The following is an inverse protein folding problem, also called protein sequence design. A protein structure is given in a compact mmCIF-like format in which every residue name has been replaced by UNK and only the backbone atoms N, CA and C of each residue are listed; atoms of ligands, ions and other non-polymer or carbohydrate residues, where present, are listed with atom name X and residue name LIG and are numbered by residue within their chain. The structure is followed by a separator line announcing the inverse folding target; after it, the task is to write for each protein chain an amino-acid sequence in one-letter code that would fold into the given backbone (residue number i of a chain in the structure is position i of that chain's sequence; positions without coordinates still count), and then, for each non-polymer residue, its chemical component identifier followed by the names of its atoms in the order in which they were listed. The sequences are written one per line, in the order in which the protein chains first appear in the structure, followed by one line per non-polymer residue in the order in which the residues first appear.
data_IF_089885252506
#
_entry.id   IF_089885252506
#
_cell.length_a   1.000
_cell.length_b   1.000
_cell.length_c   1.000
_cell.angle_alpha   90.00
_cell.angle_beta   90.00
_cell.angle_gamma   90.00
#
_symmetry.space_group_name_H-M   'P 1'
#
loop_
_entity.id
_entity.type
_entity.pdbx_description
1 polymer ?
#
# COMPACT_ATOMS: atom_id res chain seq x y z
N UNK A 1 2.53 27.97 3.67
CA UNK A 1 3.19 26.55 3.00
C UNK A 1 3.73 26.07 3.97
N UNK A 2 3.90 24.78 4.50
CA UNK A 2 4.94 24.11 4.66
C UNK A 2 5.59 23.64 3.95
N UNK A 3 7.09 24.17 4.10
CA UNK A 3 7.82 23.35 3.42
C UNK A 3 8.42 21.80 3.88
N UNK A 4 8.37 21.49 2.73
CA UNK A 4 8.97 20.02 3.06
C UNK A 4 9.80 19.44 2.39
N UNK A 5 11.41 18.80 3.04
CA UNK A 5 12.21 18.62 2.46
C UNK A 5 12.28 16.93 2.39
N UNK A 6 12.23 16.43 1.51
CA UNK A 6 12.42 14.81 0.56
C UNK A 6 14.12 14.72 0.93
N UNK A 7 14.53 13.93 2.14
CA UNK A 7 15.92 13.08 2.07
C UNK A 7 15.67 11.70 1.75
N UNK A 8 16.78 11.53 1.62
CA UNK A 8 16.97 10.12 0.86
C UNK A 8 16.24 9.31 -0.54
N UNK A 9 15.81 10.46 -1.50
CA UNK A 9 15.20 10.40 -2.28
C UNK A 9 15.90 9.10 -2.57
N UNK A 10 15.31 8.05 -3.38
CA UNK A 10 16.11 7.08 -4.62
C UNK A 10 16.72 7.62 -5.75
N UNK A 11 18.12 6.92 -6.14
CA UNK A 11 18.62 7.67 -7.11
C UNK A 11 17.64 7.41 -8.53
N UNK A 12 17.20 6.47 -8.59
CA UNK A 12 16.33 5.72 -9.49
C UNK A 12 15.06 6.66 -9.69
N UNK A 13 14.11 6.71 -8.74
CA UNK A 13 13.45 7.74 -8.88
C UNK A 13 13.44 9.36 -9.08
N UNK A 14 14.92 9.87 -8.47
CA UNK A 14 15.17 11.27 -8.63
C UNK A 14 15.29 11.59 -10.25
N UNK A 15 15.93 10.58 -10.81
CA UNK A 15 16.28 10.37 -12.13
C UNK A 15 15.08 10.62 -13.40
N UNK A 16 13.91 9.48 -12.51
CA UNK A 16 12.58 9.63 -13.49
C UNK A 16 11.99 11.07 -13.45
N UNK A 17 12.08 11.68 -12.24
CA UNK A 17 11.21 12.79 -11.44
C UNK A 17 12.07 14.10 -12.54
N UNK A 18 12.87 13.74 -12.65
CA UNK A 18 13.64 14.89 -13.45
C UNK A 18 13.89 15.21 -15.26
N UNK A 19 13.43 13.77 -15.22
CA UNK A 19 13.44 13.64 -16.41
C UNK A 19 11.94 13.61 -16.99
N UNK A 20 10.90 13.54 -16.55
CA UNK A 20 9.54 13.65 -16.48
C UNK A 20 8.98 15.72 -16.25
N UNK A 21 9.70 16.45 -15.35
CA UNK A 21 9.83 17.73 -15.46
C UNK A 21 10.15 18.45 -16.64
N UNK A 22 11.27 17.76 -17.30
CA UNK A 22 11.89 18.19 -18.64
C UNK A 22 10.92 17.95 -19.48
N UNK A 23 10.16 16.70 -19.58
CA UNK A 23 9.04 16.49 -20.63
C UNK A 23 7.84 17.94 -20.59
N UNK A 24 7.85 17.54 -19.35
CA UNK A 24 6.06 18.56 -19.12
C UNK A 24 6.76 20.20 -19.13
N UNK A 25 8.25 20.64 -18.97
CA UNK A 25 8.31 22.06 -18.95
C UNK A 25 8.13 22.62 -17.80
N UNK A 26 8.07 21.60 -16.79
CA UNK A 26 7.49 22.34 -15.37
C UNK A 26 8.96 22.32 -14.57
N UNK A 27 9.39 23.15 -13.48
CA UNK A 27 9.84 22.94 -12.22
C UNK A 27 10.37 21.28 -11.46
N UNK A 28 11.21 21.01 -10.85
CA UNK A 28 11.41 20.27 -10.58
C UNK A 28 10.14 19.89 -9.41
N UNK A 29 10.22 20.88 -8.38
CA UNK A 29 9.62 21.01 -7.37
C UNK A 29 7.49 21.20 -7.44
N UNK A 30 7.94 21.68 -9.65
CA UNK A 30 5.79 21.74 -9.64
C UNK A 30 5.83 19.96 -9.97
N UNK A 31 6.80 19.45 -10.35
CA UNK A 31 6.08 18.29 -11.01
C UNK A 31 6.18 17.08 -9.85
N UNK A 32 6.72 17.29 -8.82
CA UNK A 32 7.05 16.72 -7.68
C UNK A 32 5.90 17.26 -6.87
N UNK A 33 5.09 18.32 -6.91
CA UNK A 33 3.38 18.68 -6.18
C UNK A 33 2.54 17.98 -7.21
N UNK A 34 2.68 18.30 -8.10
CA UNK A 34 1.93 17.25 -9.41
C UNK A 34 1.56 15.76 -9.59
N UNK A 35 2.47 15.31 -9.12
CA UNK A 35 3.12 13.69 -8.78
C UNK A 35 2.11 13.25 -7.70
N UNK A 36 2.52 14.32 -6.63
CA UNK A 36 2.19 13.78 -5.12
C UNK A 36 0.56 14.25 -4.52
N UNK A 37 0.12 15.38 -5.85
CA UNK A 37 -1.16 15.48 -5.73
C UNK A 37 -1.94 14.33 -6.21
N UNK A 38 -1.43 13.73 -7.79
CA UNK A 38 -2.13 12.99 -8.78
C UNK A 38 -2.17 11.30 -7.62
N UNK A 39 -1.07 11.12 -6.92
CA UNK A 39 -0.97 10.16 -6.03
C UNK A 39 -2.19 9.89 -4.61
N UNK A 40 -2.17 10.94 -4.69
CA UNK A 40 -3.56 10.92 -3.06
C UNK A 40 -4.67 11.18 -3.57
N UNK A 41 -5.19 11.65 -4.65
CA UNK A 41 -6.63 11.67 -6.21
C UNK A 41 -6.52 10.27 -5.88
N UNK A 42 -5.59 9.19 -6.32
CA UNK A 42 -5.90 7.72 -7.02
C UNK A 42 -6.39 7.14 -5.68
N UNK A 43 -7.71 7.02 -5.88
CA UNK A 43 -8.08 6.10 -5.08
C UNK A 43 -7.64 4.93 -5.09
N UNK A 44 -7.34 4.18 -3.52
CA UNK A 44 -6.84 2.76 -3.44
C UNK A 44 -7.60 2.29 -4.53
N UNK A 45 -7.02 1.51 -5.36
CA UNK A 45 -7.91 0.14 -6.31
C UNK A 45 -8.86 -0.31 -5.46
N UNK A 46 -10.30 -0.42 -5.46
CA UNK A 46 -11.53 -1.22 -5.40
C UNK A 46 -10.80 -2.26 -4.93
N UNK A 47 -9.98 -3.13 -5.24
CA UNK A 47 -9.38 -4.77 -4.51
C UNK A 47 -7.90 -4.71 -4.63
N UNK A 48 -7.22 -4.37 -3.78
CA UNK A 48 -6.23 -4.45 -3.12
C UNK A 48 -5.14 -5.69 -3.94
N UNK A 49 -4.16 -5.23 -4.70
CA UNK A 49 -3.28 -5.99 -5.09
C UNK A 49 -2.61 -6.60 -4.14
N UNK A 50 -3.07 -7.80 -3.67
CA UNK A 50 -2.27 -8.59 -1.95
C UNK A 50 -1.23 -9.27 -2.61
N UNK A 51 0.31 -8.63 -2.58
CA UNK A 51 1.40 -9.64 -2.57
C UNK A 51 1.15 -11.00 -2.15
N UNK A 52 2.23 -12.57 -3.05
CA UNK A 52 1.68 -13.48 -2.62
C UNK A 52 2.56 -13.38 -1.43
N UNK A 53 1.86 -14.01 -0.41
CA UNK A 53 2.36 -14.72 0.83
C UNK A 53 2.03 -13.59 2.04
N UNK A 54 1.22 -12.55 1.40
CA UNK A 54 0.69 -11.27 2.52
C UNK A 54 -0.54 -11.28 2.76
N UNK A 55 -1.73 -11.90 2.38
CA UNK A 55 -2.97 -12.50 2.30
C UNK A 55 -3.05 -12.36 4.28
N UNK A 56 -2.03 -13.06 4.99
CA UNK A 56 -2.71 -12.93 6.36
C UNK A 56 -3.16 -11.19 6.93
N UNK A 57 -1.62 -11.00 6.56
CA UNK A 57 -1.49 -9.28 6.78
C UNK A 57 -2.37 -8.38 6.44
N UNK A 58 -3.03 -8.43 5.15
CA UNK A 58 -4.01 -7.72 4.53
C UNK A 58 -5.27 -8.44 5.32
N UNK A 59 -5.99 -9.58 5.64
CA UNK A 59 -6.97 -9.68 6.01
C UNK A 59 -6.59 -8.68 7.59
N UNK A 60 -5.62 -9.53 8.23
CA UNK A 60 -5.74 -8.55 9.94
C UNK A 60 -5.68 -7.22 9.49
N UNK A 61 -5.15 -6.05 8.55
CA UNK A 61 -5.78 -5.00 8.10
C UNK A 61 -7.16 -4.60 8.14
N UNK A 62 -7.85 -5.35 8.13
CA UNK A 62 -9.47 -5.08 7.59
C UNK A 62 -10.24 -5.04 9.61
N UNK A 63 -9.63 -5.67 10.45
CA UNK A 63 -9.86 -5.89 11.85
C UNK A 63 -9.63 -4.58 12.37
N UNK A 64 -10.76 -3.63 13.15
CA UNK A 64 -10.48 -2.59 13.48
C UNK A 64 -9.67 -2.55 14.56
N UNK A 65 -8.66 -1.77 15.42
CA UNK A 65 -7.94 -1.44 15.88
C UNK A 65 -8.23 -2.09 17.49
N UNK A 66 -9.16 -1.74 17.86
CA UNK A 66 -10.05 -2.29 18.82
C UNK A 66 -10.34 -3.71 19.09
N UNK A 67 -10.26 -4.66 18.14
CA UNK A 67 -10.87 -5.85 18.09
C UNK A 67 -8.87 -6.60 17.62
N UNK A 68 -8.29 -6.36 17.49
CA UNK A 68 -6.66 -6.91 17.67
C UNK A 68 -6.21 -7.24 18.83
N UNK A 69 -6.91 -7.62 19.68
CA UNK A 69 -6.34 -7.82 21.14
C UNK A 69 -5.92 -9.71 21.03
N UNK A 70 -5.06 -10.07 21.73
CA UNK A 70 -4.82 -11.32 21.95
C UNK A 70 -5.70 -12.62 22.39
N UNK A 71 -6.86 -12.20 22.77
CA UNK A 71 -8.18 -12.94 22.47
C UNK A 71 -8.88 -13.45 21.70
N UNK A 72 -7.87 -13.72 20.67
CA UNK A 72 -7.90 -14.70 19.56
C UNK A 72 -8.19 -15.96 19.74
N UNK A 73 -9.48 -16.14 20.41
CA UNK A 73 -9.48 -18.05 20.66
C UNK A 73 -11.07 -18.02 20.34
N UNK A 74 -10.05 -18.40 18.95
CA UNK A 74 -11.41 -19.05 17.66
C UNK A 74 -11.73 -20.69 18.02
N UNK A 75 -12.90 -20.68 19.04
CA UNK A 75 -13.67 -22.30 19.15
C UNK A 75 -13.82 -22.42 17.80
N UNK A 76 -12.84 -23.26 17.27
CA UNK A 76 -12.95 -24.57 16.20
C UNK A 76 -13.80 -25.35 16.37
N UNK A 77 -15.61 -25.13 15.64
CA UNK A 77 -16.11 -26.35 15.73
C UNK A 77 -15.65 -27.87 14.66
N UNK A 78 -15.41 -28.78 15.65
CA UNK A 78 -14.52 -30.13 14.56
C UNK A 78 -14.52 -29.88 13.55
N UNK A 79 -14.02 -29.67 12.28
CA UNK A 79 -14.38 -30.33 10.94
C UNK A 79 -14.18 -31.49 10.85
N UNK A 80 -15.32 -32.14 10.22
CA UNK A 80 -15.46 -33.70 9.78
C UNK A 80 -14.28 -33.73 8.94
N UNK A 81 -13.00 -34.53 9.06
CA UNK A 81 -12.04 -35.36 8.55
C UNK A 81 -12.62 -35.76 6.90
N UNK A 82 -11.95 -34.93 6.24
CA UNK A 82 -12.08 -35.41 5.08
C UNK A 82 -12.13 -36.38 4.60
N UNK A 83 -12.85 -37.36 3.92
CA UNK A 83 -13.03 -38.74 3.48
C UNK A 83 -11.51 -38.59 2.80
N UNK A 84 -11.15 -40.02 3.05
CA UNK A 84 -9.64 -40.41 2.61
C UNK A 84 -10.74 -41.08 1.19
N UNK A 85 -10.07 -40.79 0.02
CA UNK A 85 -10.30 -41.48 -1.40
C UNK A 85 -9.01 -42.92 -1.67
N UNK A 86 -9.66 -43.44 -1.87
CA UNK A 86 -8.83 -45.00 -1.86
C UNK A 86 -8.39 -44.89 -3.71
#
# INVERSE_FOLDING_TARGET
MADMLMRDVDPSLKRRIKESARRSQHSLSDELKDLVRRGLETKPPERPVIPPGKLGTYMFSLVPDEYRGDDLIFEVEEYPKPVEFE
#
